data_IF_601345729085
#
_entry.id   IF_601345729085
#
_cell.length_a   1.000
_cell.length_b   1.000
_cell.length_c   1.000
_cell.angle_alpha   90.00
_cell.angle_beta   90.00
_cell.angle_gamma   90.00
#
_symmetry.space_group_name_H-M   'P 1'
#
loop_
_entity.id
_entity.type
_entity.pdbx_description
1 polymer ?
#
# COMPACT_ATOMS: atom_id res chain seq x y z
N UNK A 1 22.02 -21.97 -3.46
CA UNK A 1 21.56 -22.40 -2.23
C UNK A 1 20.08 -22.20 -2.02
N UNK A 2 18.98 -23.30 -1.90
CA UNK A 2 17.88 -23.23 -1.76
C UNK A 2 17.26 -22.25 -0.84
N UNK A 3 16.32 -20.91 -0.91
CA UNK A 3 16.06 -19.91 -0.05
C UNK A 3 14.67 -21.31 1.11
N UNK A 4 14.87 -21.01 2.54
CA UNK A 4 14.51 -21.71 3.45
C UNK A 4 13.11 -21.65 3.55
N UNK A 5 12.23 -22.87 3.60
CA UNK A 5 10.53 -22.80 3.19
C UNK A 5 10.13 -21.48 3.93
N UNK A 6 10.74 -20.95 5.59
CA UNK A 6 10.24 -19.97 6.12
C UNK A 6 9.96 -18.34 5.27
N UNK A 7 11.39 -18.55 4.25
CA UNK A 7 11.69 -17.31 3.40
C UNK A 7 10.63 -17.32 2.53
N UNK A 8 10.37 -18.17 1.88
CA UNK A 8 9.42 -18.39 0.42
C UNK A 8 7.91 -18.12 0.93
N UNK A 9 7.68 -18.28 2.26
CA UNK A 9 6.56 -18.18 2.90
C UNK A 9 6.49 -16.56 3.33
N UNK A 10 7.32 -16.18 3.05
CA UNK A 10 7.78 -14.49 3.66
C UNK A 10 7.17 -13.76 2.19
N UNK A 11 8.03 -14.49 1.16
CA UNK A 11 7.81 -13.77 -0.14
C UNK A 11 6.67 -13.68 -0.73
N UNK A 12 6.07 -14.95 -0.35
CA UNK A 12 4.72 -15.17 -1.22
C UNK A 12 3.76 -13.98 0.02
N UNK A 13 4.12 -13.68 1.09
CA UNK A 13 3.01 -12.60 2.04
C UNK A 13 3.25 -11.04 1.53
N UNK A 14 4.42 -10.59 1.28
CA UNK A 14 5.21 -9.63 0.47
C UNK A 14 3.96 -9.45 -1.03
N UNK A 15 4.38 -10.30 -2.19
CA UNK A 15 3.63 -10.47 -2.94
C UNK A 15 1.96 -10.13 -2.78
N UNK A 16 1.55 -10.76 -2.09
CA UNK A 16 -0.20 -10.87 -1.67
C UNK A 16 -0.35 -9.61 -1.21
N UNK A 17 0.41 -8.69 -0.40
CA UNK A 17 0.12 -7.45 -0.08
C UNK A 17 0.61 -6.59 -0.42
N UNK A 18 1.63 -6.49 -1.45
CA UNK A 18 1.86 -5.75 -2.50
C UNK A 18 0.36 -5.51 -4.13
N UNK A 19 0.49 -6.65 -4.07
CA UNK A 19 -0.84 -6.94 -5.57
C UNK A 19 -2.26 -6.62 -4.79
N UNK A 20 -2.54 -7.24 -3.34
CA UNK A 20 -3.78 -6.20 -3.06
C UNK A 20 -3.78 -4.82 -2.98
N UNK A 21 -2.43 -4.00 -2.49
CA UNK A 21 -2.67 -2.79 -2.54
C UNK A 21 -2.41 -2.12 -4.05
N UNK A 22 -1.93 -2.74 -4.72
CA UNK A 22 -1.87 -2.42 -6.65
C UNK A 22 -3.45 -2.30 -6.84
N UNK A 23 -4.23 -3.35 -6.50
CA UNK A 23 -5.63 -3.40 -7.02
C UNK A 23 -6.32 -2.42 -6.23
N UNK A 24 -5.97 -2.00 -5.28
CA UNK A 24 -6.82 -0.57 -4.80
C UNK A 24 -6.34 0.92 -5.42
N UNK A 25 -4.85 0.67 -5.28
CA UNK A 25 -4.36 2.05 -6.31
C UNK A 25 -5.35 2.50 -7.56
N UNK A 26 -5.13 0.79 -8.34
CA UNK A 26 -5.73 1.05 -9.81
C UNK A 26 -7.24 1.19 -9.91
N UNK A 27 -7.92 1.66 -8.72
CA UNK A 27 -9.52 1.78 -8.81
C UNK A 27 -9.70 3.28 -8.27
N UNK A 28 -8.44 4.00 -7.88
CA UNK A 28 -8.71 5.37 -7.51
C UNK A 28 -8.97 6.24 -8.44
N UNK A 29 -7.92 6.45 -9.57
CA UNK A 29 -8.34 7.45 -10.62
C UNK A 29 -9.85 7.50 -11.12
N UNK A 30 -10.36 6.57 -11.36
CA UNK A 30 -12.01 6.27 -11.36
C UNK A 30 -12.26 6.60 -10.74
N UNK A 31 -12.48 6.29 -8.84
CA UNK A 31 -13.20 7.29 -8.40
C UNK A 31 -13.19 8.97 -8.11
N UNK A 32 -11.79 9.29 -8.18
CA UNK A 32 -11.86 10.77 -8.20
C UNK A 32 -12.41 11.55 -9.21
N UNK A 33 -12.07 10.53 -10.47
CA UNK A 33 -12.93 11.08 -11.76
C UNK A 33 -14.23 11.55 -11.51
N UNK A 34 -14.83 10.74 -11.34
CA UNK A 34 -16.11 10.62 -10.42
C UNK A 34 -16.35 11.61 -9.87
N UNK A 35 -16.09 11.70 -8.35
CA UNK A 35 -16.25 12.85 -7.20
C UNK A 35 -15.68 14.59 -8.23
N UNK A 36 -14.65 14.20 -8.94
CA UNK A 36 -14.35 15.24 -9.35
C UNK A 36 -15.09 16.58 -10.80
N UNK A 37 -15.85 15.58 -10.88
CA UNK A 37 -16.66 15.26 -11.92
C UNK A 37 -17.91 15.72 -11.46
N UNK A 38 -18.43 15.35 -10.84
CA UNK A 38 -19.55 15.40 -9.96
C UNK A 38 -19.86 16.88 -8.99
N UNK A 39 -18.23 17.19 -8.49
CA UNK A 39 -18.18 18.27 -8.03
C UNK A 39 -17.79 20.00 -9.19
N UNK A 40 -17.44 19.45 -10.31
CA UNK A 40 -16.85 20.41 -11.18
C UNK A 40 -16.76 20.18 -12.72
N UNK A 41 -17.87 19.76 -12.97
CA UNK A 41 -18.19 19.56 -14.05
C UNK A 41 -18.50 20.87 -15.57
N UNK A 42 -18.81 21.65 -14.55
CA UNK A 42 -19.08 22.68 -15.41
C UNK A 42 -17.90 23.34 -15.27
N UNK A 43 -16.86 23.42 -14.53
CA UNK A 43 -15.50 24.26 -14.50
C UNK A 43 -14.30 23.47 -14.81
N UNK A 44 -13.68 23.34 -15.87
CA UNK A 44 -12.43 22.54 -15.99
C UNK A 44 -11.27 22.95 -15.62
N UNK A 45 -11.14 23.70 -15.01
CA UNK A 45 -10.05 24.31 -14.40
C UNK A 45 -9.74 23.84 -12.91
N UNK A 46 -11.51 24.10 -12.23
CA UNK A 46 -11.35 23.17 -11.26
C UNK A 46 -11.29 22.05 -10.96
N UNK A 47 -11.87 21.50 -12.13
CA UNK A 47 -11.75 19.39 -12.47
C UNK A 47 -10.33 19.78 -11.94
N UNK A 48 -9.48 19.89 -13.00
CA UNK A 48 -7.94 19.63 -13.21
C UNK A 48 -8.06 20.05 -12.05
N UNK A 49 -7.73 21.17 -11.43
CA UNK A 49 -7.43 21.27 -9.67
C UNK A 49 -7.80 20.14 -8.84
N UNK A 50 -8.88 19.79 -9.23
CA UNK A 50 -9.64 18.47 -7.94
C UNK A 50 -8.47 17.17 -7.76
N UNK A 51 -8.83 16.28 -9.88
CA UNK A 51 -7.77 15.42 -10.01
C UNK A 51 -6.16 15.70 -9.56
N UNK A 52 -5.49 17.03 -9.55
CA UNK A 52 -4.45 17.16 -8.99
C UNK A 52 -3.96 17.29 -7.74
N UNK A 53 -4.95 17.68 -6.65
CA UNK A 53 -4.76 17.56 -5.48
C UNK A 53 -5.12 16.68 -4.88
N UNK A 54 -6.02 14.76 -5.65
CA UNK A 54 -5.96 13.87 -5.13
C UNK A 54 -5.05 12.96 -5.54
N UNK A 55 -4.43 13.08 -6.66
CA UNK A 55 -3.39 12.59 -7.19
C UNK A 55 -2.14 12.72 -6.30
N UNK A 56 -1.93 14.19 -6.06
CA UNK A 56 -1.00 14.28 -5.08
C UNK A 56 -0.92 13.04 -3.53
N UNK A 57 -2.01 13.22 -2.86
CA UNK A 57 -2.18 12.52 -2.31
C UNK A 57 -2.26 10.93 -2.16
N UNK A 58 -2.46 10.08 -3.30
CA UNK A 58 -1.82 8.86 -3.58
C UNK A 58 -0.92 8.73 -3.83
N UNK A 59 -0.25 10.05 -4.51
CA UNK A 59 1.39 9.55 -4.47
C UNK A 59 2.02 9.80 -3.55
N UNK A 60 1.87 10.51 -2.44
CA UNK A 60 2.22 10.37 -1.22
C UNK A 60 2.13 9.77 -0.46
N UNK A 61 1.15 8.81 -0.46
CA UNK A 61 0.83 7.38 0.10
C UNK A 61 1.42 6.56 -0.20
N UNK A 62 1.82 6.15 -1.75
CA UNK A 62 2.48 4.99 -2.58
C UNK A 62 4.27 5.17 -1.99
N UNK A 63 4.74 6.47 -1.68
CA UNK A 63 5.89 6.50 -1.21
C UNK A 63 6.30 6.20 -0.03
N UNK A 64 4.94 6.18 1.09
CA UNK A 64 4.78 5.63 2.51
C UNK A 64 4.59 4.21 2.46
N UNK A 65 3.94 3.68 1.55
CA UNK A 65 3.56 2.51 0.97
C UNK A 65 4.80 1.23 0.56
N UNK A 66 5.98 2.24 -0.02
CA UNK A 66 7.08 1.77 -0.26
C UNK A 66 8.27 1.44 0.54
N UNK A 67 7.78 2.31 1.25
CA UNK A 67 9.38 2.54 2.61
C UNK A 67 8.10 1.44 3.48
N UNK A 68 7.24 1.28 3.66
CA UNK A 68 6.99 0.16 4.84
C UNK A 68 7.48 -0.82 4.22
N UNK A 69 6.99 -1.16 2.74
CA UNK A 69 7.50 -2.80 2.12
C UNK A 69 8.71 -2.69 2.26
N UNK A 70 9.54 -1.85 1.97
CA UNK A 70 11.36 -1.91 2.22
C UNK A 70 11.51 -2.27 3.88
N UNK A 71 11.21 -1.56 4.90
CA UNK A 71 11.13 -1.86 6.13
C UNK A 71 10.57 -3.12 6.82
N UNK A 72 9.60 -3.93 6.45
CA UNK A 72 8.86 -4.54 6.57
C UNK A 72 10.34 -5.66 5.75
N UNK A 73 10.48 -5.50 4.59
CA UNK A 73 11.65 -6.65 4.02
C UNK A 73 12.45 -7.11 5.10
N UNK A 74 13.51 -5.56 5.68
CA UNK A 74 14.44 -5.85 6.26
C UNK A 74 14.08 -6.16 7.84
N UNK A 75 12.96 -6.15 8.84
CA UNK A 75 12.22 -6.71 9.56
C UNK A 75 12.19 -8.04 9.67
N UNK A 76 11.66 -8.30 8.28
CA UNK A 76 11.93 -10.21 7.96
C UNK A 76 13.45 -10.53 7.88
N UNK A 77 14.14 -10.41 7.28
CA UNK A 77 15.26 -10.55 7.53
C UNK A 77 15.96 -10.78 8.71
N UNK A 78 15.64 -9.72 9.88
CA UNK A 78 16.05 -9.56 10.99
C UNK A 78 15.66 -11.01 11.69
N UNK A 79 14.32 -11.06 11.69
CA UNK A 79 13.04 -12.20 12.22
C UNK A 79 13.51 -13.51 11.83
N UNK A 80 14.47 -13.82 10.63
CA UNK A 80 14.57 -15.00 10.34
C UNK A 80 16.15 -15.40 10.78
N UNK A 81 16.48 -14.66 11.89
CA UNK A 81 17.60 -14.92 12.27
C UNK A 81 17.20 -14.92 13.94
N UNK A 82 16.06 -14.85 14.54
CA UNK A 82 15.45 -15.47 15.72
C UNK A 82 14.61 -16.38 16.02
N UNK A 83 14.63 -16.77 16.91
CA UNK A 83 13.79 -18.41 17.45
C UNK A 83 12.51 -18.00 17.64
N UNK A 84 12.01 -16.19 17.34
CA UNK A 84 10.26 -16.04 17.23
C UNK A 84 9.57 -15.53 15.67
N UNK A 85 10.23 -16.66 14.94
CA UNK A 85 10.12 -16.18 13.27
C UNK A 85 8.33 -15.91 13.40
N UNK A 86 7.22 -16.70 13.39
CA UNK A 86 6.03 -16.91 13.56
C UNK A 86 5.05 -15.48 14.43
N UNK A 87 5.60 -14.93 15.64
CA UNK A 87 5.26 -13.55 16.13
C UNK A 87 5.56 -12.39 15.46
N UNK A 88 7.00 -12.41 14.80
CA UNK A 88 7.46 -11.08 13.94
C UNK A 88 6.84 -11.58 13.11
N UNK A 89 6.47 -12.34 11.98
CA UNK A 89 5.78 -12.55 10.88
C UNK A 89 4.14 -11.90 10.75
N UNK A 90 3.59 -12.13 12.21
CA UNK A 90 2.59 -11.65 12.39
C UNK A 90 2.44 -10.39 12.76
N UNK A 91 3.52 -9.75 13.20
CA UNK A 91 3.38 -8.46 13.62
C UNK A 91 3.55 -7.40 12.52
N UNK A 92 4.53 -8.13 11.21
CA UNK A 92 5.01 -7.44 10.07
C UNK A 92 4.11 -7.10 9.47
N UNK A 93 2.76 -8.50 9.35
CA UNK A 93 2.01 -8.88 8.26
C UNK A 93 0.72 -7.65 9.26
N UNK A 94 0.39 -7.32 10.55
CA UNK A 94 -0.55 -6.54 11.15
C UNK A 94 -0.04 -5.10 10.56
N UNK A 95 1.45 -4.65 10.52
CA UNK A 95 1.84 -3.13 10.30
C UNK A 95 1.28 -2.78 8.89
N UNK A 96 1.40 -3.38 7.92
CA UNK A 96 1.59 -3.71 6.75
C UNK A 96 -0.14 -3.60 6.18
N UNK A 97 -0.94 -4.55 6.76
CA UNK A 97 -2.59 -4.54 6.46
C UNK A 97 -3.28 -3.50 7.65
N UNK A 98 -2.80 -2.43 8.59
CA UNK A 98 -3.08 -1.91 9.28
C UNK A 98 -2.54 -0.08 8.89
N UNK A 99 -1.81 -0.50 7.67
CA UNK A 99 -1.38 0.97 6.46
C UNK A 99 -2.41 0.73 5.07
N UNK A 100 -2.35 -0.45 5.06
CA UNK A 100 -3.55 -0.21 3.69
C UNK A 100 -4.79 0.23 4.28
N UNK A 101 -5.47 -0.11 5.43
CA UNK A 101 -6.50 0.15 5.88
C UNK A 101 -6.65 1.78 6.05
N UNK A 102 -5.46 2.24 6.64
CA UNK A 102 -5.36 3.71 6.72
C UNK A 102 -5.15 4.67 5.27
N UNK A 103 -4.95 3.57 4.25
CA UNK A 103 -4.93 4.18 3.03
C UNK A 103 -6.00 4.35 2.26
N UNK A 104 -6.55 3.37 2.41
CA UNK A 104 -8.05 3.39 1.98
C UNK A 104 -8.80 4.43 2.79
N UNK A 105 -8.71 4.58 3.75
CA UNK A 105 -9.43 5.79 4.28
C UNK A 105 -8.66 7.17 4.34
N UNK A 106 -7.33 7.48 3.76
CA UNK A 106 -6.83 8.70 3.50
C UNK A 106 -7.21 8.95 1.82
N UNK A 107 -7.39 7.67 1.30
CA UNK A 107 -8.12 8.14 -0.15
C UNK A 107 -9.43 7.72 -1.22
N UNK A 108 -10.27 7.62 -0.05
CA UNK A 108 -11.68 7.36 -0.23
C UNK A 108 -12.40 8.65 -0.17
#
# INVERSE_FOLDING_TARGET
MSASPVHQQLQKTLDVVQRGFEEIVQNIPKQYNEQCMNQNAKNMEKYAQCMYKKSKIVDKQMKAFDFKMLFMGITFDQCIQTNSQDQCIKNAKSSVEGFISDFQKNVK
#
